data_IF_449529232107
#
_entry.id   IF_449529232107
#
_cell.length_a   1.000
_cell.length_b   1.000
_cell.length_c   1.000
_cell.angle_alpha   90.00
_cell.angle_beta   90.00
_cell.angle_gamma   90.00
#
_symmetry.space_group_name_H-M   'P 1'
#
loop_
_entity.id
_entity.type
_entity.pdbx_description
1 polymer ?
#
# COMPACT_ATOMS: atom_id res chain seq x y z
N UNK A 1 -21.82 -0.93 -24.55
CA UNK A 1 -21.24 0.38 -25.16
C UNK A 1 -20.21 0.18 -24.26
N UNK A 2 -19.25 -0.23 -24.24
CA UNK A 2 -18.30 0.23 -23.23
C UNK A 2 -17.71 1.30 -23.32
N UNK A 3 -17.26 2.07 -22.01
CA UNK A 3 -16.80 3.57 -22.01
C UNK A 3 -15.22 3.47 -22.12
N UNK A 4 -14.59 3.56 -23.54
CA UNK A 4 -13.53 3.94 -23.49
C UNK A 4 -13.00 4.92 -22.83
N UNK A 5 -12.13 4.27 -21.95
CA UNK A 5 -10.84 5.37 -20.62
C UNK A 5 -10.29 6.38 -21.48
N UNK A 6 -11.02 7.68 -21.73
CA UNK A 6 -10.99 9.03 -22.50
C UNK A 6 -9.37 8.49 -22.23
N UNK A 7 -8.60 9.27 -23.61
CA UNK A 7 -6.84 9.66 -23.51
C UNK A 7 -7.00 11.17 -22.30
N UNK A 8 -7.92 11.92 -21.81
CA UNK A 8 -7.44 12.31 -20.53
C UNK A 8 -7.48 11.94 -19.43
N UNK A 9 -7.56 10.85 -19.41
CA UNK A 9 -7.15 10.11 -18.10
C UNK A 9 -5.52 9.81 -17.63
N UNK A 10 -4.87 9.57 -19.15
CA UNK A 10 -3.75 9.29 -19.30
C UNK A 10 -3.06 10.85 -19.11
N UNK A 11 -3.10 11.98 -19.64
CA UNK A 11 -3.29 13.49 -19.47
C UNK A 11 -2.84 14.14 -18.19
N UNK A 12 -3.07 13.23 -17.18
CA UNK A 12 -3.13 13.97 -15.61
C UNK A 12 -1.89 13.15 -14.87
N UNK A 13 -1.13 12.94 -15.09
CA UNK A 13 -0.10 11.96 -14.51
C UNK A 13 -0.54 11.31 -13.10
N UNK A 14 -1.52 10.70 -13.17
CA UNK A 14 -2.17 10.03 -11.64
C UNK A 14 -2.56 8.55 -12.18
N UNK A 15 -1.53 7.49 -12.35
CA UNK A 15 -1.38 6.54 -12.45
C UNK A 15 -2.01 5.51 -11.05
N UNK A 16 -1.79 6.05 -9.74
CA UNK A 16 -2.48 5.56 -8.54
C UNK A 16 -4.06 5.57 -8.39
N UNK A 17 -4.35 7.14 -9.08
CA UNK A 17 -5.90 7.13 -8.99
C UNK A 17 -6.52 5.86 -9.93
N UNK A 18 -5.85 5.92 -10.90
CA UNK A 18 -6.35 4.43 -11.68
C UNK A 18 -6.46 3.13 -10.55
N UNK A 19 -5.67 2.68 -9.96
CA UNK A 19 -6.12 1.78 -8.84
C UNK A 19 -6.98 2.12 -8.14
N UNK A 20 -7.61 3.28 -7.49
CA UNK A 20 -8.69 2.90 -6.79
C UNK A 20 -9.46 3.22 -7.46
N UNK A 21 -10.01 3.51 -8.89
CA UNK A 21 -10.43 3.88 -9.95
C UNK A 21 -11.56 2.42 -9.96
N UNK A 22 -12.80 2.45 -9.42
CA UNK A 22 -13.77 0.92 -9.24
C UNK A 22 -14.98 1.55 -10.19
N UNK A 23 -15.44 0.54 -10.98
CA UNK A 23 -16.23 0.41 -11.45
C UNK A 23 -17.26 -0.38 -10.68
N UNK A 24 -18.71 0.17 -10.35
CA UNK A 24 -19.86 -0.43 -10.00
C UNK A 24 -20.52 -1.74 -11.16
N UNK A 25 -20.14 -2.41 -10.29
CA UNK A 25 -21.00 -4.29 -11.19
C UNK A 25 -22.62 -4.77 -10.66
N UNK A 26 -23.26 -4.95 -11.07
CA UNK A 26 -24.63 -5.58 -10.54
C UNK A 26 -24.01 -6.49 -9.25
N UNK A 27 -24.61 -6.05 -8.41
CA UNK A 27 -24.30 -7.03 -6.84
C UNK A 27 -24.71 -8.15 -6.92
N UNK A 28 -24.36 -9.25 -6.28
CA UNK A 28 -24.18 -10.37 -6.32
C UNK A 28 -25.93 -10.72 -5.74
N UNK A 29 -26.30 -11.99 -5.76
CA UNK A 29 -27.78 -12.55 -5.48
C UNK A 29 -28.01 -12.31 -3.73
N UNK A 30 -26.97 -12.26 -3.03
CA UNK A 30 -27.36 -11.75 -1.18
C UNK A 30 -26.94 -10.17 -1.14
N UNK A 31 -26.88 -9.26 -2.11
CA UNK A 31 -26.81 -7.75 -2.07
C UNK A 31 -25.89 -7.48 -1.76
N UNK A 32 -24.47 -8.52 -1.71
CA UNK A 32 -23.19 -7.88 -1.80
C UNK A 32 -22.68 -6.51 -3.01
N UNK A 33 -22.20 -5.71 -2.43
CA UNK A 33 -21.56 -4.78 -3.69
C UNK A 33 -20.40 -6.13 -4.02
N UNK A 34 -20.57 -5.31 -5.68
CA UNK A 34 -19.55 -5.98 -6.88
C UNK A 34 -18.59 -4.79 -7.58
N UNK A 35 -17.94 -4.92 -7.46
CA UNK A 35 -16.73 -3.89 -8.36
C UNK A 35 -15.51 -4.13 -9.03
N UNK A 36 -15.42 -3.50 -10.51
CA UNK A 36 -14.16 -3.75 -11.39
C UNK A 36 -13.04 -3.05 -10.87
N UNK A 37 -11.65 -3.02 -11.04
CA UNK A 37 -10.78 -2.17 -10.96
C UNK A 37 -9.75 -2.85 -12.02
N UNK A 38 -8.62 -2.07 -12.37
CA UNK A 38 -7.39 -2.61 -12.66
C UNK A 38 -6.41 -2.01 -11.79
N UNK A 39 -5.36 -3.37 -12.16
CA UNK A 39 -4.19 -3.27 -11.08
C UNK A 39 -3.10 -3.44 -12.37
N UNK A 40 -2.61 -2.55 -12.55
CA UNK A 40 -1.61 -2.56 -14.21
C UNK A 40 -0.19 -2.81 -13.98
N UNK A 41 0.72 -3.52 -14.66
CA UNK A 41 1.65 -4.37 -14.66
C UNK A 41 2.91 -3.46 -13.60
N UNK A 42 2.49 -1.88 -13.75
CA UNK A 42 3.58 -0.96 -13.16
C UNK A 42 3.17 -1.21 -11.81
N UNK A 43 2.61 -1.60 -10.91
CA UNK A 43 2.17 -1.94 -9.87
C UNK A 43 2.48 -3.28 -9.74
N UNK A 44 3.68 -3.65 -9.66
CA UNK A 44 4.18 -5.11 -9.75
C UNK A 44 5.71 -5.04 -9.09
N UNK A 45 6.13 -6.04 -8.42
CA UNK A 45 7.39 -6.65 -7.64
C UNK A 45 7.64 -7.52 -8.09
N UNK A 46 8.77 -7.48 -9.18
CA UNK A 46 9.18 -9.06 -10.05
C UNK A 46 7.47 -9.01 -11.34
N UNK A 47 7.30 -10.00 -11.24
CA UNK A 47 6.00 -10.39 -11.97
C UNK A 47 5.01 -10.73 -10.80
N UNK A 48 4.34 -10.47 -9.53
CA UNK A 48 3.79 -10.62 -8.79
C UNK A 48 3.05 -9.18 -8.36
N UNK A 49 2.06 -8.76 -8.41
CA UNK A 49 1.29 -7.76 -7.65
C UNK A 49 1.38 -6.93 -6.48
N UNK A 50 1.72 -5.95 -6.30
CA UNK A 50 2.46 -5.08 -5.11
C UNK A 50 1.47 -5.49 -3.97
N UNK A 51 1.56 -5.77 -2.79
CA UNK A 51 0.69 -6.40 -1.64
C UNK A 51 0.05 -5.51 -1.47
N UNK A 52 1.00 -4.19 -0.98
CA UNK A 52 -0.05 -3.21 -0.52
C UNK A 52 -0.80 -2.21 -1.66
N UNK A 53 -0.37 -2.47 -2.79
CA UNK A 53 -1.74 -2.12 -3.43
C UNK A 53 -2.67 -2.60 -4.35
N UNK A 54 -2.92 -3.67 -4.13
CA UNK A 54 -3.72 -4.40 -3.70
C UNK A 54 -4.77 -4.09 -1.91
N UNK A 55 -3.83 -4.03 -1.18
CA UNK A 55 -4.84 -3.43 0.22
C UNK A 55 -5.44 -2.15 -0.06
N UNK A 56 -4.50 -1.03 -0.34
CA UNK A 56 -5.23 0.07 -0.70
C UNK A 56 -6.51 -0.23 -1.75
N UNK A 57 -6.46 -0.72 -2.82
CA UNK A 57 -7.50 -0.91 -3.53
C UNK A 57 -8.54 -1.35 -3.07
N UNK A 58 -8.42 -2.61 -2.50
CA UNK A 58 -9.58 -2.71 -1.13
C UNK A 58 -10.24 -1.99 -0.63
N UNK A 59 -8.96 -1.43 -0.06
CA UNK A 59 -9.92 0.01 1.10
C UNK A 59 -10.36 0.78 0.11
N UNK A 60 -10.53 1.21 -1.03
CA UNK A 60 -11.24 1.75 -1.75
C UNK A 60 -12.24 1.54 -2.42
N UNK A 61 -12.76 0.14 -2.32
CA UNK A 61 -13.64 -0.85 -2.82
C UNK A 61 -14.46 -0.66 -1.24
N UNK A 62 -14.03 -0.63 -0.05
CA UNK A 62 -14.90 -0.49 0.95
C UNK A 62 -15.33 0.80 1.54
N UNK A 63 -14.73 1.81 0.91
CA UNK A 63 -15.34 3.30 1.01
C UNK A 63 -16.18 3.61 -0.15
N UNK A 64 -15.83 3.24 -1.25
CA UNK A 64 -16.78 3.25 -2.50
C UNK A 64 -18.02 2.83 -1.74
N UNK A 65 -18.47 1.22 -1.44
CA UNK A 65 -19.33 0.75 -0.72
C UNK A 65 -20.60 1.53 0.19
N UNK A 66 -19.68 1.82 1.26
CA UNK A 66 -20.45 2.71 2.59
C UNK A 66 -20.84 3.62 1.95
N UNK A 67 -20.12 4.37 1.04
CA UNK A 67 -20.61 5.98 0.55
C UNK A 67 -21.64 5.58 -0.38
N UNK A 68 -22.34 4.63 -1.26
CA UNK A 68 -22.96 4.14 -1.78
C UNK A 68 -24.34 3.67 -0.84
N UNK A 69 -24.06 2.98 0.23
CA UNK A 69 -25.25 2.71 0.67
C UNK A 69 -25.71 3.17 1.92
N UNK A 70 -24.50 4.39 2.82
CA UNK A 70 -25.06 5.09 3.59
C UNK A 70 -24.61 6.28 3.09
N UNK A 71 -25.03 7.30 2.64
CA UNK A 71 -24.21 8.75 2.36
C UNK A 71 -24.11 9.68 3.65
N UNK A 72 -24.47 9.01 4.45
CA UNK A 72 -24.80 9.88 6.01
C UNK A 72 -23.21 9.41 6.67
N UNK A 73 -22.70 8.38 6.13
CA UNK A 73 -21.13 7.98 6.42
C UNK A 73 -20.26 8.05 5.28
N UNK A 74 -20.48 8.96 4.30
CA UNK A 74 -19.64 8.84 3.49
C UNK A 74 -18.48 10.10 4.22
N UNK A 75 -17.96 10.63 5.13
CA UNK A 75 -17.09 10.99 5.51
C UNK A 75 -16.26 9.89 5.94
N UNK A 76 -16.86 8.98 6.76
CA UNK A 76 -16.09 7.43 6.85
C UNK A 76 -14.86 7.01 6.43
N UNK A 77 -13.37 6.73 6.49
CA UNK A 77 -12.66 6.44 5.57
C UNK A 77 -11.97 5.08 6.70
N UNK A 78 -10.65 4.12 5.81
CA UNK A 78 -10.53 3.20 6.49
C UNK A 78 -8.87 3.88 7.39
N UNK A 79 -9.30 3.18 8.76
CA UNK A 79 -8.55 3.60 9.90
C UNK A 79 -7.66 2.48 10.00
N UNK A 80 -8.01 0.87 9.56
CA UNK A 80 -7.24 -0.27 9.74
C UNK A 80 -7.96 -0.86 8.80
N UNK A 81 -6.85 -1.74 8.24
CA UNK A 81 -6.70 -2.81 6.82
C UNK A 81 -6.16 -4.06 7.67
N UNK A 82 -7.07 -5.19 7.76
CA UNK A 82 -6.06 -6.62 7.83
C UNK A 82 -6.27 -7.26 6.63
N UNK A 83 -5.17 -7.97 6.06
CA UNK A 83 -4.89 -8.49 4.89
C UNK A 83 -4.33 -9.72 4.99
N UNK A 84 -5.27 -10.95 4.15
CA UNK A 84 -5.05 -12.27 3.94
C UNK A 84 -4.53 -12.39 2.75
N UNK A 85 -3.30 -12.82 2.43
CA UNK A 85 -2.77 -12.89 0.67
C UNK A 85 -3.33 -14.56 0.17
N UNK A 86 -4.15 -15.35 -0.14
CA UNK A 86 -4.16 -16.35 -0.47
C UNK A 86 -4.17 -17.10 -1.79
N UNK A 87 -3.47 -16.01 -2.10
CA UNK A 87 -2.46 -16.16 -4.18
C UNK A 87 -2.30 -15.02 -4.27
N UNK A 88 -1.77 -15.20 -5.40
CA UNK A 88 -0.85 -13.98 -6.06
C UNK A 88 -1.54 -13.98 -7.46
N UNK A 89 -2.42 -12.45 -7.55
CA UNK A 89 -3.25 -12.44 -8.61
C UNK A 89 -2.00 -12.04 -9.92
N UNK A 90 -2.78 -12.08 -10.99
CA UNK A 90 -1.60 -11.28 -12.01
C UNK A 90 -2.38 -9.89 -12.56
N UNK A 91 -1.26 -8.99 -12.80
CA UNK A 91 -1.46 -7.68 -13.40
C UNK A 91 -2.58 -8.04 -14.65
N UNK A 92 -3.74 -6.65 -14.34
CA UNK A 92 -4.62 -6.33 -15.02
C UNK A 92 -6.60 -6.39 -14.45
N UNK A 93 -7.37 -6.88 -14.73
CA UNK A 93 -8.66 -6.56 -14.21
C UNK A 93 -8.70 -7.41 -13.42
N UNK A 94 -9.07 -6.89 -12.31
CA UNK A 94 -9.77 -7.77 -11.29
C UNK A 94 -11.04 -7.13 -10.50
N UNK A 95 -12.31 -8.02 -9.76
CA UNK A 95 -13.00 -7.86 -8.88
C UNK A 95 -12.98 -7.70 -7.94
N UNK A 96 -13.53 -6.92 -7.32
CA UNK A 96 -14.21 -6.74 -5.43
C UNK A 96 -15.14 -7.23 -5.38
N UNK A 97 -15.17 -8.14 -4.56
CA UNK A 97 -17.12 -8.16 -3.82
C UNK A 97 -16.51 -7.88 -1.96
N UNK A 98 -17.20 -6.95 -2.05
CA UNK A 98 -17.84 -6.26 -0.99
C UNK A 98 -18.78 -6.42 0.05
N UNK A 99 -18.79 -6.99 1.24
CA UNK A 99 -19.33 -7.06 2.06
C UNK A 99 -19.16 -6.13 3.51
N UNK A 100 -20.55 -5.47 3.77
CA UNK A 100 -20.86 -4.62 4.72
C UNK A 100 -21.25 -5.80 6.03
N UNK A 101 -20.55 -5.61 7.54
CA UNK A 101 -20.62 -6.52 8.19
C UNK A 101 -21.71 -5.67 9.37
N UNK A 102 -21.02 -4.54 9.43
CA UNK A 102 -21.62 -3.84 10.26
C UNK A 102 -21.38 -2.24 9.90
N UNK A 103 -22.62 -1.62 10.11
CA UNK A 103 -23.07 0.08 10.50
C UNK A 103 -23.07 0.85 11.79
N UNK A 104 -22.18 1.39 11.64
CA UNK A 104 -22.32 2.28 12.92
C UNK A 104 -21.60 3.69 13.17
N UNK A 105 -21.78 4.73 13.73
CA UNK A 105 -22.37 6.05 14.15
C UNK A 105 -20.30 6.10 13.88
N UNK A 106 -19.31 5.34 14.36
CA UNK A 106 -18.32 5.77 14.83
C UNK A 106 -17.64 5.07 14.04
N UNK A 107 -17.65 3.39 13.86
CA UNK A 107 -17.47 2.64 13.59
C UNK A 107 -17.96 1.89 12.60
N UNK A 108 -17.45 1.13 10.83
CA UNK A 108 -18.41 0.10 10.08
C UNK A 108 -16.81 -0.62 9.88
N UNK A 109 -17.74 -2.50 9.65
CA UNK A 109 -16.82 -3.05 9.34
C UNK A 109 -17.04 -3.60 8.31
N UNK A 110 -16.53 -3.82 7.19
CA UNK A 110 -16.21 -3.95 5.94
C UNK A 110 -15.30 -5.22 5.32
N UNK A 111 -15.93 -6.58 4.81
CA UNK A 111 -15.07 -7.44 4.52
C UNK A 111 -14.98 -7.51 2.69
N UNK A 112 -13.80 -7.46 2.07
CA UNK A 112 -13.76 -7.04 1.02
C UNK A 112 -12.64 -8.28 0.56
N UNK A 113 -12.97 -9.42 -0.67
CA UNK A 113 -12.48 -10.08 -1.01
C UNK A 113 -12.57 -9.67 -3.11
N UNK A 114 -10.98 -9.39 -3.15
CA UNK A 114 -9.99 -9.15 -4.52
C UNK A 114 -10.24 -10.69 -4.87
N UNK A 115 -10.70 -10.79 -6.27
CA UNK A 115 -10.96 -12.29 -6.92
C UNK A 115 -10.27 -11.98 -8.64
N UNK A 116 -10.01 -12.75 -8.98
CA UNK A 116 -9.92 -12.78 -10.19
C UNK A 116 -9.91 -14.32 -10.64
N UNK A 117 -10.14 -14.46 -12.30
CA UNK A 117 -10.67 -15.64 -12.77
C UNK A 117 -11.50 -16.58 -11.76
N UNK A 118 -12.32 -16.28 -11.06
CA UNK A 118 -13.22 -16.91 -10.05
C UNK A 118 -12.87 -17.25 -8.89
N UNK A 119 -11.46 -17.02 -8.42
CA UNK A 119 -10.81 -17.12 -7.04
C UNK A 119 -10.90 -16.30 -6.45
N UNK A 120 -10.80 -16.33 -4.98
CA UNK A 120 -10.58 -15.70 -4.01
C UNK A 120 -8.65 -15.50 -4.04
N UNK A 121 -8.16 -14.17 -3.86
CA UNK A 121 -6.83 -14.09 -4.19
C UNK A 121 -6.51 -13.27 -2.99
N UNK A 122 -7.07 -12.62 -2.69
CA UNK A 122 -6.83 -11.81 -1.01
C UNK A 122 -8.21 -11.11 -0.21
N UNK A 123 -8.52 -11.59 0.83
CA UNK A 123 -9.33 -11.01 1.60
C UNK A 123 -8.74 -10.12 2.71
N UNK A 124 -9.44 -8.87 2.82
CA UNK A 124 -9.47 -7.98 3.60
C UNK A 124 -10.23 -7.65 4.51
N UNK A 125 -10.39 -7.46 5.72
CA UNK A 125 -11.43 -6.95 6.80
C UNK A 125 -10.76 -5.65 7.20
N UNK A 126 -12.04 -4.85 6.86
CA UNK A 126 -11.88 -3.43 6.29
C UNK A 126 -12.71 -2.50 7.74
N UNK A 127 -11.65 -1.52 8.61
CA UNK A 127 -12.38 -1.07 9.70
C UNK A 127 -12.47 0.50 9.18
N UNK A 128 -14.06 0.52 8.64
CA UNK A 128 -13.85 2.62 8.91
C UNK A 128 -14.11 3.52 9.46
N UNK A 129 -13.49 4.59 9.78
CA UNK A 129 -14.41 5.61 11.45
C UNK A 129 -13.68 6.70 10.98
N UNK A 130 -14.08 8.26 11.55
CA UNK A 130 -13.38 8.86 11.28
C UNK A 130 -11.78 9.10 11.25
N UNK A 131 -11.09 9.76 10.79
CA UNK A 131 -9.54 10.19 11.00
C UNK A 131 -9.85 11.08 11.63
N UNK A 132 -8.53 10.80 11.92
CA UNK A 132 -7.31 11.76 13.56
C UNK A 132 -6.87 12.78 12.70
N UNK A 133 -7.67 13.97 12.22
CA UNK A 133 -6.47 14.58 11.76
C UNK A 133 -6.29 16.14 12.95
N UNK A 134 -6.64 15.92 13.95
CA UNK A 134 -6.16 16.47 15.08
C UNK A 134 -4.57 16.38 15.10
N UNK A 135 -3.26 17.30 15.95
CA UNK A 135 -2.74 17.10 16.42
C UNK A 135 -2.23 15.83 17.12
N UNK A 136 -1.89 15.13 17.44
CA UNK A 136 -1.61 13.84 18.28
C UNK A 136 -1.26 14.36 19.92
N UNK A 137 -1.91 13.86 20.97
CA UNK A 137 -1.31 13.84 22.08
C UNK A 137 0.08 13.68 22.67
N UNK A 138 0.60 12.49 22.04
CA UNK A 138 1.90 12.47 21.96
C UNK A 138 2.23 11.91 20.66
N UNK A 139 3.46 12.51 20.14
CA UNK A 139 4.25 11.68 19.32
C UNK A 139 5.87 11.53 19.53
N UNK A 140 6.87 10.71 19.31
CA UNK A 140 8.14 10.70 19.92
C UNK A 140 8.85 11.36 19.03
N UNK A 141 9.62 12.13 19.42
CA UNK A 141 10.85 12.87 18.40
C UNK A 141 12.05 12.06 17.53
N UNK A 142 11.64 10.77 17.40
CA UNK A 142 12.06 9.31 17.31
C UNK A 142 12.67 9.55 15.91
N UNK A 143 12.05 10.62 15.07
CA UNK A 143 12.32 9.99 13.29
C UNK A 143 13.17 11.44 12.84
N UNK A 144 13.73 12.43 13.56
CA UNK A 144 13.86 13.88 13.14
C UNK A 144 15.82 13.54 12.47
N UNK A 145 16.10 12.25 13.02
CA UNK A 145 17.27 12.47 11.62
C UNK A 145 16.93 11.63 10.41
N UNK A 146 15.87 11.43 10.05
CA UNK A 146 15.49 11.37 8.72
C UNK A 146 15.13 11.84 7.69
N UNK A 147 15.89 12.65 7.27
CA UNK A 147 15.43 14.11 6.18
C UNK A 147 13.62 14.08 5.32
N UNK A 148 13.05 15.13 5.12
CA UNK A 148 11.93 15.01 4.57
C UNK A 148 12.06 14.65 3.67
N UNK A 149 12.86 14.68 2.36
CA UNK A 149 13.61 14.62 1.01
C UNK A 149 14.62 13.49 1.06
N UNK A 150 14.45 12.84 -0.13
CA UNK A 150 15.76 11.64 -0.09
C UNK A 150 16.99 12.94 -0.08
N UNK A 151 18.48 12.58 0.45
CA UNK A 151 19.07 13.34 -0.15
C UNK A 151 20.33 12.84 -0.91
N UNK A 152 21.27 13.30 -1.60
CA UNK A 152 21.62 12.96 -2.75
C UNK A 152 22.39 11.94 -3.11
N UNK A 153 22.47 11.33 -1.48
CA UNK A 153 23.72 9.61 -1.66
C UNK A 153 23.02 8.61 -1.37
N UNK A 154 21.16 8.92 -1.79
CA UNK A 154 20.01 7.90 -1.61
C UNK A 154 20.53 6.88 -3.16
N UNK A 155 19.73 6.34 -3.45
CA UNK A 155 19.58 5.74 -4.25
C UNK A 155 18.51 5.39 -5.00
N UNK A 156 18.15 5.93 -5.87
CA UNK A 156 16.23 6.05 -6.56
C UNK A 156 16.31 4.94 -7.20
N UNK A 157 14.77 4.66 -7.19
CA UNK A 157 14.99 3.57 -8.13
C UNK A 157 14.45 3.98 -9.55
N UNK A 158 15.35 3.44 -10.56
CA UNK A 158 15.33 4.08 -11.51
C UNK A 158 16.19 2.63 -12.64
N UNK A 159 15.29 2.64 -14.15
CA UNK A 159 15.22 1.87 -14.83
C UNK A 159 16.86 1.26 -15.33
N UNK A 160 17.43 1.82 -15.30
CA UNK A 160 18.91 1.40 -15.18
C UNK A 160 19.82 0.68 -14.28
N UNK A 161 19.10 0.24 -12.87
CA UNK A 161 19.84 -0.51 -11.83
C UNK A 161 18.73 -1.37 -11.27
N UNK A 162 19.22 -2.23 -10.81
CA UNK A 162 18.37 -3.83 -10.85
C UNK A 162 17.32 -3.38 -9.53
N UNK A 163 17.32 -2.25 -8.75
CA UNK A 163 16.08 -1.79 -7.55
C UNK A 163 14.72 -1.51 -8.97
N UNK A 164 15.32 -0.74 -9.92
CA UNK A 164 13.87 -0.38 -10.59
C UNK A 164 13.94 -1.24 -12.02
N UNK A 165 14.22 -1.98 -12.04
CA UNK A 165 14.05 -2.85 -13.14
C UNK A 165 13.24 -4.13 -12.38
N UNK A 166 13.07 -4.28 -10.76
CA UNK A 166 12.57 -5.10 -10.06
C UNK A 166 11.23 -4.67 -9.86
N UNK A 167 11.29 -3.49 -9.43
CA UNK A 167 10.37 -2.72 -8.65
C UNK A 167 9.44 -1.78 -9.61
N UNK A 168 8.62 -2.17 -10.49
CA UNK A 168 7.60 -1.78 -11.11
C UNK A 168 7.07 -0.24 -10.65
N UNK A 169 6.74 -0.22 -9.55
CA UNK A 169 6.09 0.87 -8.61
C UNK A 169 6.79 1.97 -8.79
N UNK A 170 7.73 1.91 -9.12
CA UNK A 170 8.68 3.02 -9.30
C UNK A 170 8.82 3.98 -10.54
N UNK A 171 8.01 2.93 -11.33
CA UNK A 171 6.96 3.78 -12.67
C UNK A 171 6.30 4.53 -12.40
N UNK A 172 5.07 3.97 -11.33
CA UNK A 172 3.85 4.74 -11.07
C UNK A 172 4.30 5.82 -10.29
N UNK A 173 5.59 5.65 -9.45
CA UNK A 173 6.04 6.70 -8.55
C UNK A 173 7.48 7.19 -8.25
N UNK A 174 7.67 8.48 -7.19
CA UNK A 174 9.38 8.06 -7.30
C UNK A 174 9.47 7.23 -5.99
N UNK A 175 10.64 6.88 -6.19
CA UNK A 175 11.23 5.99 -4.65
C UNK A 175 12.34 6.21 -5.00
N UNK A 176 13.07 6.65 -3.59
CA UNK A 176 14.60 6.28 -2.73
C UNK A 176 14.74 5.27 -1.74
N UNK A 177 16.32 4.80 -1.87
CA UNK A 177 15.70 4.05 -0.69
C UNK A 177 17.57 4.75 0.19
N UNK A 178 17.39 4.44 1.39
CA UNK A 178 18.87 4.63 2.65
C UNK A 178 20.01 3.81 1.98
N UNK A 179 20.93 4.49 1.26
CA UNK A 179 22.51 3.19 0.79
C UNK A 179 22.91 3.07 2.71
N UNK A 180 22.73 4.11 3.30
CA UNK A 180 23.21 3.47 4.56
C UNK A 180 22.46 2.92 5.88
N UNK A 181 21.41 2.43 5.51
CA UNK A 181 20.70 1.71 6.03
C UNK A 181 20.63 0.45 5.42
N UNK A 182 20.16 0.25 3.65
CA UNK A 182 20.58 -0.81 2.91
C UNK A 182 21.69 -1.48 2.73
N UNK A 183 22.48 -1.90 3.51
CA UNK A 183 23.98 -2.60 3.20
C UNK A 183 23.81 -3.26 2.35
N UNK A 184 23.11 -4.06 1.97
CA UNK A 184 22.81 -4.87 0.90
C UNK A 184 23.50 -4.66 -0.64
N UNK A 185 22.73 -3.42 -0.91
CA UNK A 185 23.72 -2.93 -1.85
C UNK A 185 24.86 -2.83 -2.03
N UNK A 186 25.48 -2.71 -0.94
CA UNK A 186 26.80 -2.44 -1.14
C UNK A 186 27.43 -4.32 -1.33
N UNK A 187 26.52 -5.44 -1.13
CA UNK A 187 27.42 -6.38 -0.89
C UNK A 187 27.34 -6.78 0.59
N UNK A 188 27.24 -6.15 1.23
CA UNK A 188 27.54 -5.57 2.79
C UNK A 188 26.37 -6.57 3.48
N UNK A 189 26.66 -7.20 4.90
CA UNK A 189 25.12 -7.02 6.21
C UNK A 189 25.34 -6.34 6.78
N UNK A 190 23.85 -5.60 7.14
CA UNK A 190 23.61 -4.63 8.08
C UNK A 190 22.63 -4.96 9.31
N UNK A 191 22.23 -4.27 9.88
CA UNK A 191 20.81 -4.46 10.82
C UNK A 191 19.75 -4.88 9.79
N UNK A 192 18.87 -5.82 10.02
CA UNK A 192 17.66 -5.71 9.37
C UNK A 192 16.22 -4.92 9.53
N UNK A 193 17.02 -3.21 8.93
CA UNK A 193 16.15 -2.34 9.06
C UNK A 193 16.13 -1.76 7.74
N UNK A 194 15.42 -1.15 7.53
CA UNK A 194 15.41 0.36 5.89
C UNK A 194 14.53 1.25 6.26
N UNK A 195 15.10 2.18 5.55
CA UNK A 195 14.48 3.51 5.29
C UNK A 195 14.47 3.95 3.59
N UNK A 196 13.30 4.28 3.37
CA UNK A 196 13.16 4.96 1.87
C UNK A 196 11.95 6.18 2.14
N UNK A 197 12.52 6.50 1.33
CA UNK A 197 11.16 7.82 0.46
C UNK A 197 10.45 7.11 -0.58
N UNK A 198 8.74 7.51 -1.03
CA UNK A 198 8.42 7.45 -1.69
C UNK A 198 7.44 8.96 -1.98
N UNK A 199 7.36 8.98 -3.48
CA UNK A 199 6.18 10.12 -3.55
C UNK A 199 5.33 9.88 -5.17
N UNK A 200 4.13 9.69 -4.45
CA UNK A 200 3.25 9.53 -5.61
C UNK A 200 2.97 10.68 -6.88
N UNK A 201 2.82 10.15 -7.93
CA UNK A 201 2.63 11.41 -9.15
C UNK A 201 2.15 12.45 -9.27
N UNK A 202 1.67 13.94 -9.59
CA UNK A 202 1.48 15.14 -8.96
C UNK A 202 0.00 15.08 -9.13
N UNK A 203 -0.30 14.32 -10.44
CA UNK A 203 -1.90 14.33 -10.60
C UNK A 203 -2.68 13.42 -9.12
N UNK A 204 -1.49 12.28 -9.09
CA UNK A 204 -2.66 10.92 -7.61
C UNK A 204 -2.76 12.43 -6.55
N UNK A 205 -1.00 13.09 -6.10
CA UNK A 205 -1.28 14.54 -5.32
C UNK A 205 -2.15 15.31 -4.98
N UNK A 206 -3.01 15.27 -6.24
CA UNK A 206 -4.60 16.28 -6.13
C UNK A 206 -5.25 15.60 -5.45
N UNK A 207 -5.77 14.84 -4.81
CA UNK A 207 -6.90 14.13 -4.65
C UNK A 207 -6.07 13.52 -3.10
N UNK A 208 -7.13 14.01 -2.20
CA UNK A 208 -6.74 14.10 -0.70
C UNK A 208 -6.87 12.23 -0.11
N UNK A 209 -8.07 11.83 -0.68
CA UNK A 209 -8.23 10.54 -0.70
C UNK A 209 -7.44 9.23 -1.31
N UNK A 210 -7.54 9.67 -2.34
CA UNK A 210 -5.98 8.99 -2.72
C UNK A 210 -4.70 8.75 -2.51
N UNK A 211 -4.08 9.74 -2.19
CA UNK A 211 -3.09 10.23 -1.54
C UNK A 211 -2.99 9.29 0.03
N UNK A 212 -3.75 9.32 0.61
CA UNK A 212 -4.76 8.32 1.60
C UNK A 212 -4.10 6.90 1.87
N UNK A 213 -5.04 6.60 0.46
CA UNK A 213 -4.78 5.20 0.20
C UNK A 213 -3.24 4.95 -0.50
N UNK A 214 -2.49 5.76 -0.76
CA UNK A 214 -1.01 5.50 -0.95
C UNK A 214 -0.50 5.59 -0.05
N UNK A 215 -0.13 6.28 1.00
CA UNK A 215 0.52 5.94 2.22
C UNK A 215 -0.25 4.68 3.01
N UNK A 216 -1.37 4.08 2.26
CA UNK A 216 -1.56 2.75 3.06
C UNK A 216 -0.26 1.84 2.22
N UNK A 217 -0.38 2.10 0.66
CA UNK A 217 0.33 1.40 0.02
C UNK A 217 2.05 1.39 0.36
N UNK A 218 2.18 2.70 0.66
CA UNK A 218 3.76 2.97 1.29
C UNK A 218 4.08 1.75 2.32
N UNK A 219 2.97 1.17 3.07
CA UNK A 219 3.17 0.72 4.35
C UNK A 219 3.78 -0.69 3.95
N UNK A 220 4.14 -0.95 2.86
CA UNK A 220 4.42 -2.20 2.08
C UNK A 220 5.31 -2.18 1.69
N UNK A 221 6.37 -0.77 0.89
CA UNK A 221 7.28 -0.60 -0.01
C UNK A 221 8.39 -0.93 0.56
N UNK A 222 8.76 -1.34 1.21
CA UNK A 222 10.27 -1.66 1.35
C UNK A 222 10.95 -3.26 0.53
N UNK A 223 11.98 -3.27 0.59
CA UNK A 223 12.46 -4.52 0.34
C UNK A 223 12.60 -5.06 1.31
N UNK A 224 12.01 -6.55 1.50
CA UNK A 224 12.35 -7.69 2.68
C UNK A 224 13.38 -6.99 3.58
N UNK A 225 13.38 -7.11 5.14
CA UNK A 225 14.51 -6.45 5.90
C UNK A 225 15.46 -7.82 6.42
N UNK A 226 14.79 -8.38 6.21
CA UNK A 226 16.27 -10.21 6.16
C UNK A 226 17.19 -10.28 4.71
N UNK A 227 17.03 -9.41 3.35
CA UNK A 227 17.98 -9.18 2.61
C UNK A 227 19.10 -7.85 2.78
N UNK A 228 19.10 -7.59 4.47
CA UNK A 228 20.65 -6.81 4.65
C UNK A 228 21.07 -8.08 5.70
N UNK A 229 20.96 -9.11 5.82
CA UNK A 229 21.18 -10.18 6.46
C UNK A 229 22.05 -11.83 5.58
N UNK A 230 21.64 -10.70 3.78
CA UNK A 230 21.89 -11.47 2.97
C UNK A 230 21.62 -12.67 2.74
N UNK A 231 19.59 -12.26 3.23
CA UNK A 231 19.09 -13.17 2.47
C UNK A 231 18.33 -12.97 1.59
N UNK A 232 18.40 -12.76 -0.16
CA UNK A 232 18.28 -12.49 -0.80
C UNK A 232 16.81 -13.95 -1.69
N UNK A 233 15.78 -13.52 -2.40
CA UNK A 233 14.78 -14.58 -2.89
C UNK A 233 13.49 -13.43 -2.69
N UNK A 234 12.80 -14.51 -3.19
CA UNK A 234 11.39 -14.03 -2.99
C UNK A 234 10.79 -14.39 -1.53
N UNK A 235 10.21 -13.92 -0.95
CA UNK A 235 9.31 -13.36 0.56
C UNK A 235 8.02 -13.05 0.14
N UNK A 236 7.03 -14.28 0.06
CA UNK A 236 5.65 -13.89 -0.26
C UNK A 236 4.92 -13.28 1.35
N UNK A 237 4.21 -12.14 1.39
CA UNK A 237 3.63 -12.04 2.77
C UNK A 237 2.61 -12.45 2.67
N UNK A 238 2.44 -13.30 3.55
CA UNK A 238 1.08 -14.23 4.27
C UNK A 238 -0.06 -13.37 5.10
N UNK A 239 0.55 -12.53 5.20
CA UNK A 239 -0.95 -11.28 6.48
C UNK A 239 -0.16 -10.20 6.73
N UNK A 240 -0.98 -9.07 6.28
CA UNK A 240 -0.20 -7.36 6.47
C UNK A 240 -1.83 -6.47 7.21
N UNK A 241 -1.19 -6.64 8.27
CA UNK A 241 -2.58 -5.11 9.07
C UNK A 241 -1.59 -3.53 8.88
N UNK A 242 -2.70 -2.77 8.38
CA UNK A 242 -2.29 -1.18 7.72
C UNK A 242 -2.99 -1.07 8.62
N UNK A 243 -2.76 0.41 9.70
CA UNK A 243 -3.30 1.32 9.78
C UNK A 243 -3.37 2.47 9.25
N UNK A 244 -3.99 3.37 8.75
CA UNK A 244 -4.07 4.93 9.03
C UNK A 244 -4.96 5.68 9.61
N UNK A 245 -3.82 6.52 9.70
CA UNK A 245 -3.93 7.99 11.09
C UNK A 245 -5.01 9.26 10.41
N UNK A 246 -4.32 9.52 9.05
CA UNK A 246 -4.59 10.67 8.81
C UNK A 246 -3.92 10.64 7.25
N UNK A 247 -4.97 11.32 6.50
CA UNK A 247 -4.40 12.08 5.09
C UNK A 247 -3.13 12.75 5.31
N UNK A 248 -2.05 12.66 4.26
CA UNK A 248 -0.90 13.09 4.59
C UNK A 248 -1.08 14.31 3.89
N UNK A 249 0.06 15.20 4.65
CA UNK A 249 0.63 16.29 3.96
C UNK A 249 1.32 16.22 2.14
N UNK A 250 1.05 16.75 1.17
CA UNK A 250 1.60 16.65 -0.21
C UNK A 250 3.41 16.71 0.39
N UNK A 251 4.07 15.83 -0.80
CA UNK A 251 5.25 15.54 -0.98
C UNK A 251 5.56 14.25 -0.74
N UNK A 252 7.45 14.10 -0.24
CA UNK A 252 7.27 12.78 0.32
C UNK A 252 7.17 12.21 1.44
N UNK A 253 6.77 10.68 1.22
CA UNK A 253 6.18 9.60 2.15
C UNK A 253 8.04 9.00 2.86
N UNK A 254 8.06 9.31 3.99
CA UNK A 254 9.23 8.78 4.22
C UNK A 254 8.59 7.50 4.91
N UNK A 255 9.36 6.01 4.68
CA UNK A 255 9.01 4.81 5.19
C UNK A 255 9.97 4.32 6.05
N UNK A 256 10.16 3.62 7.30
CA UNK A 256 10.80 2.88 8.45
C UNK A 256 10.84 1.93 8.10
N UNK A 257 11.25 0.61 8.25
CA UNK A 257 11.10 -0.51 8.04
C UNK A 257 11.94 -1.22 9.38
N UNK A 258 11.06 -1.96 9.85
CA UNK A 258 12.21 -2.60 11.06
C UNK A 258 11.53 -4.24 11.27
N UNK A 259 12.09 -5.30 12.42
CA UNK A 259 11.98 -6.14 12.48
C UNK A 259 12.15 -6.90 14.17
N UNK A 260 10.79 -7.95 14.84
CA UNK A 260 11.67 -7.92 15.85
C UNK A 260 12.10 -9.57 15.89
N UNK A 261 11.80 -10.33 14.54
CA UNK A 261 12.50 -11.77 14.83
C UNK A 261 12.43 -12.12 13.51
N UNK A 262 13.66 -12.66 13.21
CA UNK A 262 13.65 -13.06 12.00
C UNK A 262 14.43 -14.70 11.79
N UNK A 263 12.95 -15.31 12.24
CA UNK A 263 13.34 -17.10 12.12
C UNK A 263 13.87 -17.37 10.86
N UNK A 264 13.57 -19.03 11.13
CA UNK A 264 14.07 -19.81 9.57
C UNK A 264 12.59 -19.82 8.36
N UNK A 265 11.87 -19.96 9.11
CA UNK A 265 10.34 -20.28 8.31
C UNK A 265 9.73 -18.63 7.88
N UNK A 266 9.70 -18.25 8.75
CA UNK A 266 9.19 -16.23 8.50
C UNK A 266 9.39 -15.41 9.36
N UNK A 267 9.15 -14.12 9.40
CA UNK A 267 9.70 -12.80 9.74
C UNK A 267 8.87 -11.98 9.55
N UNK A 268 8.28 -11.35 11.18
CA UNK A 268 8.12 -10.03 10.84
C UNK A 268 8.65 -9.18 9.90
N UNK A 269 7.29 -7.93 9.60
CA UNK A 269 8.54 -6.58 9.33
C UNK A 269 7.03 -5.56 9.83
N UNK A 270 7.74 -4.57 10.26
CA UNK A 270 6.61 -3.50 10.99
C UNK A 270 7.52 -2.05 9.94
N UNK A 271 6.51 -1.46 9.53
CA UNK A 271 6.69 -0.11 9.03
C UNK A 271 5.99 1.29 9.49
N UNK A 272 6.52 2.43 9.51
CA UNK A 272 6.03 3.27 9.97
C UNK A 272 6.32 4.16 8.60
N UNK A 273 5.07 5.06 8.32
CA UNK A 273 4.98 6.07 7.41
C UNK A 273 4.95 7.37 8.07
N UNK A 274 5.43 8.46 7.91
CA UNK A 274 5.84 9.61 8.09
C UNK A 274 5.53 10.36 6.82
N UNK A 275 4.82 11.30 6.57
CA UNK A 275 4.40 12.64 5.16
C UNK A 275 5.75 13.41 6.01
N UNK A 276 5.90 14.67 4.92
CA UNK A 276 6.34 15.65 5.07
C UNK A 276 6.68 16.64 5.73
N UNK A 277 5.82 16.37 6.72
CA UNK A 277 5.75 17.41 7.94
C UNK A 277 6.56 16.56 9.18
N UNK A 278 6.73 15.41 9.12
CA UNK A 278 7.13 14.34 10.13
C UNK A 278 5.61 13.86 10.89
N UNK A 279 4.57 13.86 10.74
CA UNK A 279 3.09 13.22 10.96
C UNK A 279 3.21 11.63 10.71
N UNK A 280 3.09 10.97 11.81
CA UNK A 280 2.62 9.44 11.58
C UNK A 280 1.67 9.41 10.76
N UNK A 281 1.53 9.16 9.33
CA UNK A 281 0.59 8.89 8.68
C UNK A 281 -0.15 7.22 8.21
N UNK A 282 1.35 6.31 7.96
CA UNK A 282 -0.19 4.66 8.30
C UNK A 282 1.08 4.28 9.05
N UNK A 283 0.83 2.59 9.45
CA UNK A 283 1.54 2.02 10.39
C UNK A 283 1.39 0.59 9.51
N UNK A 284 2.21 -0.40 9.57
CA UNK A 284 2.12 -1.70 8.96
C UNK A 284 2.68 -2.57 10.11
N UNK A 285 1.93 -3.85 9.85
CA UNK A 285 3.09 -5.09 10.08
C UNK A 285 2.94 -6.10 9.47
N UNK A 286 3.30 -6.44 8.83
CA UNK A 286 3.21 -7.87 7.98
C UNK A 286 3.94 -9.33 8.85
N UNK A 287 3.68 -10.34 8.69
CA UNK A 287 4.35 -11.48 8.51
C UNK A 287 4.21 -12.00 7.19
N UNK A 288 5.76 -12.36 6.56
CA UNK A 288 6.05 -12.98 5.43
C UNK A 288 6.61 -14.05 5.74
N UNK A 289 6.98 -15.14 4.56
CA UNK A 289 8.31 -16.28 4.38
C UNK A 289 8.96 -15.60 4.30
N UNK A 290 10.40 -16.09 4.63
CA UNK A 290 11.96 -16.23 4.46
C UNK A 290 12.22 -16.48 2.78
N UNK A 291 13.23 -15.72 2.71
CA UNK A 291 13.53 -15.51 1.02
C UNK A 291 14.05 -16.42 0.86
N UNK A 292 13.28 -17.93 0.03
CA UNK A 292 14.02 -18.91 -0.44
C UNK A 292 15.05 -18.43 -1.47
N UNK A 293 16.27 -18.98 -1.53
CA UNK A 293 17.54 -19.16 -2.22
C UNK A 293 16.97 -19.84 -3.57
N UNK A 294 17.24 -18.84 -4.74
CA UNK A 294 16.91 -19.51 -5.98
C UNK A 294 18.06 -20.23 -6.60
#
# INVERSE_FOLDING_TARGET
MALDTTQADRDLDAPFSRVCALTELAPDPSGNGRYRGVIDPIWTVGRKLHGGTMVAASAAAATRRLGAVAPELAAMFPIAVSTDFLGAPDPGEVDYEVRIRKTGRQICLVDVDLVQDGRTLVHSAVTLGPLDDAAPVYAPDSYTDMPAEPPADSIAYAPDNPMGRLVHVAEGASVAIDRRWARFLDGEQGEPRLRLWIRPRAGDEQDPDVSAYFAMMAGDMSPPVPMNLGRFGWAPTVQLTTYLRRRPAPGWLRIIATTHEIGERMFDEDQLVLDSTGAVVAQSRQLALIPLPR
#
